data_IF_392409825920
#
_entry.id   IF_392409825920
#
_cell.length_a   1.000
_cell.length_b   1.000
_cell.length_c   1.000
_cell.angle_alpha   90.00
_cell.angle_beta   90.00
_cell.angle_gamma   90.00
#
_symmetry.space_group_name_H-M   'P 1'
#
loop_
_entity.id
_entity.type
_entity.pdbx_description
1 polymer ?
#
# COMPACT_ATOMS: atom_id res chain seq x y z
N UNK A 1 -8.53 13.01 1.64
CA UNK A 1 -8.96 11.92 1.95
C UNK A 1 -7.92 11.02 3.01
N UNK A 2 -8.33 11.41 4.17
CA UNK A 2 -7.28 10.83 5.42
C UNK A 2 -7.98 9.44 5.15
N UNK A 3 -7.78 7.91 5.04
CA UNK A 3 -8.36 6.93 4.92
C UNK A 3 -7.61 6.54 6.17
N UNK A 4 -7.69 6.15 7.40
CA UNK A 4 -6.88 5.53 8.47
C UNK A 4 -5.41 6.02 9.01
N UNK A 5 -5.97 7.08 9.50
CA UNK A 5 -4.93 8.62 10.48
C UNK A 5 -3.04 7.90 9.23
N UNK A 6 -3.17 7.70 7.75
CA UNK A 6 -2.16 7.70 7.07
C UNK A 6 -1.87 8.60 6.32
N UNK A 7 -1.07 9.56 6.27
CA UNK A 7 -0.49 10.34 4.89
C UNK A 7 -0.39 9.86 3.94
N UNK A 8 -1.27 9.79 3.07
CA UNK A 8 -1.10 9.41 1.90
C UNK A 8 -0.56 10.14 0.68
N UNK A 9 0.26 10.07 -0.29
CA UNK A 9 1.28 10.55 -1.22
C UNK A 9 1.04 9.90 -2.25
N UNK A 10 0.07 11.14 -3.35
CA UNK A 10 -0.06 10.62 -4.62
C UNK A 10 0.73 10.07 -5.85
N UNK A 11 1.50 9.43 -6.71
CA UNK A 11 1.78 9.47 -7.99
C UNK A 11 1.28 8.95 -9.21
N UNK A 12 1.72 9.37 -10.08
CA UNK A 12 1.07 8.92 -11.83
C UNK A 12 1.67 8.05 -11.98
N UNK A 13 3.30 7.50 -11.94
CA UNK A 13 3.95 6.34 -12.49
C UNK A 13 5.14 6.41 -11.23
N UNK A 14 5.95 5.58 -12.24
CA UNK A 14 7.00 5.00 -11.43
C UNK A 14 8.26 6.17 -11.38
N UNK A 15 8.22 6.92 -12.32
CA UNK A 15 8.86 8.13 -11.94
C UNK A 15 9.01 9.18 -10.87
N UNK A 16 7.60 9.58 -10.69
CA UNK A 16 7.18 10.30 -9.76
C UNK A 16 6.82 9.55 -8.64
N UNK A 17 6.94 8.01 -8.58
CA UNK A 17 6.78 7.63 -7.43
C UNK A 17 8.12 7.88 -6.38
N UNK A 18 9.26 7.18 -7.94
CA UNK A 18 10.93 7.45 -6.85
C UNK A 18 11.15 8.67 -6.49
N UNK A 19 10.74 9.71 -7.59
CA UNK A 19 10.85 11.32 -6.54
C UNK A 19 10.36 11.27 -5.43
N UNK A 20 9.43 11.21 -5.56
CA UNK A 20 8.63 11.06 -4.08
C UNK A 20 8.97 10.46 -3.03
N UNK A 21 9.21 9.36 -3.09
CA UNK A 21 9.93 8.04 -2.33
C UNK A 21 11.30 8.92 -1.76
N UNK A 22 12.20 9.37 -2.95
CA UNK A 22 13.51 10.09 -2.12
C UNK A 22 13.21 10.90 -1.33
N UNK A 23 12.16 12.29 -1.51
CA UNK A 23 12.32 13.02 -0.71
C UNK A 23 11.30 13.08 0.52
N UNK A 24 10.62 12.14 0.09
CA UNK A 24 9.58 11.72 1.45
C UNK A 24 10.08 10.81 2.43
N UNK A 25 10.50 9.76 1.98
CA UNK A 25 10.64 8.30 2.88
C UNK A 25 9.60 7.82 2.99
N UNK A 26 8.72 7.12 2.52
CA UNK A 26 7.65 6.77 2.87
C UNK A 26 7.95 5.00 3.61
N UNK A 27 6.85 4.93 4.65
CA UNK A 27 6.93 3.69 5.39
C UNK A 27 6.24 2.72 4.65
N UNK A 28 5.73 2.83 3.26
CA UNK A 28 5.05 2.07 2.43
C UNK A 28 5.27 2.41 1.27
N UNK A 29 4.90 1.48 0.21
CA UNK A 29 4.85 2.15 -0.90
C UNK A 29 3.73 0.55 -1.60
N UNK A 30 2.71 1.42 -2.24
CA UNK A 30 1.28 0.77 -3.17
C UNK A 30 1.49 0.96 -4.47
N UNK A 31 2.13 0.14 -5.42
CA UNK A 31 1.96 0.30 -6.91
C UNK A 31 1.28 -0.69 -7.77
N UNK A 32 0.83 0.35 -8.71
CA UNK A 32 0.64 -1.20 -9.74
C UNK A 32 1.50 -1.78 -10.92
N UNK A 33 1.68 -2.33 -11.07
CA UNK A 33 2.08 -2.80 -12.10
C UNK A 33 2.35 -2.27 -13.63
N UNK A 34 0.78 -2.31 -14.24
CA UNK A 34 0.84 -1.58 -15.15
C UNK A 34 0.81 -0.48 -15.27
N UNK A 35 1.90 0.88 -15.33
CA UNK A 35 1.55 2.03 -15.48
C UNK A 35 2.00 2.78 -16.47
N UNK A 36 1.51 3.91 -17.02
CA UNK A 36 2.73 4.48 -18.27
C UNK A 36 4.33 5.25 -17.54
N UNK A 37 4.93 5.17 -18.86
CA UNK A 37 6.47 5.63 -18.64
C UNK A 37 7.39 4.75 -17.76
N UNK A 38 6.87 4.38 -16.64
CA UNK A 38 8.10 3.61 -15.97
C UNK A 38 6.74 2.76 -15.34
N UNK A 39 7.21 1.30 -15.23
CA UNK A 39 6.57 0.31 -14.88
C UNK A 39 6.67 0.36 -13.06
N UNK A 40 5.09 -0.37 -12.37
CA UNK A 40 5.55 -1.08 -11.12
C UNK A 40 6.87 -1.72 -11.14
N UNK A 41 7.04 -2.38 -12.14
CA UNK A 41 8.22 -3.66 -11.80
C UNK A 41 9.64 -3.08 -11.86
N UNK A 42 9.57 -1.75 -12.67
CA UNK A 42 10.94 -1.05 -12.98
C UNK A 42 10.95 -0.29 -11.57
N UNK A 43 9.93 0.33 -10.95
CA UNK A 43 9.89 1.15 -9.65
C UNK A 43 10.76 0.30 -8.82
N UNK A 44 9.99 -1.09 -8.36
CA UNK A 44 10.19 -2.17 -7.22
C UNK A 44 12.30 -2.50 -7.57
N UNK A 45 12.32 -2.56 -8.56
CA UNK A 45 13.62 -2.66 -8.93
C UNK A 45 15.10 -1.46 -8.39
N UNK A 46 14.38 -0.39 -8.67
CA UNK A 46 15.05 0.83 -8.13
C UNK A 46 14.71 1.00 -6.76
N UNK A 47 14.03 0.79 -5.82
CA UNK A 47 13.62 0.59 -4.74
C UNK A 47 14.58 -0.11 -4.28
N UNK A 48 14.45 -1.10 -4.24
CA UNK A 48 15.61 -2.45 -3.67
C UNK A 48 16.89 -1.92 -4.44
N UNK A 49 17.25 -1.22 -4.91
CA UNK A 49 18.47 -1.43 -5.55
C UNK A 49 18.90 0.08 -4.79
N UNK A 50 18.30 0.67 -4.38
CA UNK A 50 18.52 2.38 -3.40
C UNK A 50 18.47 1.90 -1.98
N UNK A 51 19.88 2.05 -1.34
CA UNK A 51 20.30 1.88 0.24
C UNK A 51 19.11 2.92 1.06
N UNK A 52 18.84 4.24 0.86
CA UNK A 52 17.83 4.95 1.58
C UNK A 52 16.66 3.53 1.93
N UNK A 53 16.30 3.55 0.66
CA UNK A 53 14.57 3.00 0.23
C UNK A 53 14.54 1.63 0.56
N UNK A 54 15.50 0.68 0.37
CA UNK A 54 15.18 -0.63 -0.11
C UNK A 54 14.94 -1.34 1.06
N UNK A 55 14.54 -0.91 2.46
CA UNK A 55 13.90 -1.89 3.19
C UNK A 55 12.22 -1.37 3.50
N UNK A 56 12.14 -0.54 2.12
CA UNK A 56 10.61 0.00 2.33
C UNK A 56 9.74 -1.00 2.01
N UNK A 57 8.83 -1.09 2.87
CA UNK A 57 8.06 -2.72 2.01
C UNK A 57 7.19 -1.99 0.78
N UNK A 58 7.11 -2.99 -0.06
CA UNK A 58 6.25 -2.86 -1.07
C UNK A 58 5.29 -3.56 -1.38
N UNK A 59 3.73 -3.19 -1.19
CA UNK A 59 2.89 -4.51 -1.96
C UNK A 59 2.14 -3.73 -3.58
N UNK A 60 2.68 -4.53 -4.57
CA UNK A 60 2.11 -4.82 -5.57
C UNK A 60 0.53 -4.91 -5.88
N UNK A 61 -0.40 -3.93 -6.62
CA UNK A 61 -1.68 -3.89 -6.58
C UNK A 61 -2.13 -4.02 -7.77
N UNK A 62 -2.35 -5.64 -8.60
CA UNK A 62 -2.35 -5.04 -10.06
C UNK A 62 -3.11 -6.28 -10.48
N UNK A 63 -3.95 -6.07 -11.39
CA UNK A 63 -4.76 -6.80 -12.25
C UNK A 63 -3.83 -7.99 -13.45
N UNK A 64 -2.78 -8.26 -13.03
CA UNK A 64 -2.00 -9.10 -13.37
C UNK A 64 -2.41 -10.61 -12.95
N UNK A 65 -2.09 -11.49 -13.71
CA UNK A 65 -2.48 -12.85 -12.82
C UNK A 65 -1.17 -13.81 -12.46
N UNK A 66 0.14 -13.33 -12.65
CA UNK A 66 1.37 -13.92 -12.38
C UNK A 66 2.20 -12.39 -12.13
N UNK A 67 1.80 -11.58 -11.23
CA UNK A 67 2.90 -10.46 -10.82
C UNK A 67 4.52 -10.84 -10.01
N UNK A 68 5.54 -10.63 -10.83
CA UNK A 68 6.19 -11.04 -10.47
C UNK A 68 7.52 -10.04 -10.61
N UNK A 69 8.20 -9.24 -9.60
CA UNK A 69 9.00 -8.50 -8.81
C UNK A 69 9.77 -8.66 -7.84
N UNK A 70 11.75 -8.15 -8.32
CA UNK A 70 12.13 -8.13 -6.69
C UNK A 70 11.93 -7.18 -5.62
N UNK A 71 11.91 -7.81 -4.73
CA UNK A 71 11.92 -7.39 -2.93
C UNK A 71 9.82 -6.79 -2.60
N UNK A 72 9.06 -6.91 -3.06
CA UNK A 72 8.02 -6.81 -3.42
C UNK A 72 7.61 -7.72 -1.93
N UNK A 73 7.32 -6.96 -0.81
CA UNK A 73 6.54 -7.52 0.11
C UNK A 73 4.87 -8.65 0.47
N UNK A 74 4.02 -8.02 -0.93
CA UNK A 74 3.17 -8.54 -1.04
C UNK A 74 2.41 -8.25 -2.30
N UNK A 75 1.77 -9.36 -2.79
CA UNK A 75 0.53 -8.88 -4.35
C UNK A 75 -0.48 -9.17 -3.89
N UNK A 76 -1.53 -8.23 -4.01
CA UNK A 76 -2.62 -8.00 -4.33
C UNK A 76 -3.24 -7.45 -5.70
N UNK A 77 -4.49 -8.65 -5.77
CA UNK A 77 -4.95 -8.29 -7.23
C UNK A 77 -5.98 -7.63 -7.15
N UNK A 78 -6.09 -6.30 -7.79
CA UNK A 78 -7.29 -5.24 -8.22
C UNK A 78 -8.57 -5.63 -7.81
N UNK A 79 -8.71 -7.46 -8.23
CA UNK A 79 -10.61 -7.67 -7.31
C UNK A 79 -9.93 -8.25 -6.40
N UNK A 80 -9.55 -7.71 -5.23
CA UNK A 80 -9.46 -8.30 -3.75
C UNK A 80 -10.43 -7.43 -3.05
N UNK A 81 -10.95 -7.74 -2.30
CA UNK A 81 -12.17 -7.21 -1.24
C UNK A 81 -11.15 -5.95 -0.41
N UNK A 82 -12.15 -5.28 -0.31
CA UNK A 82 -10.97 -3.97 0.79
C UNK A 82 -10.19 -4.13 1.91
N UNK A 83 -11.05 -5.06 2.32
CA UNK A 83 -10.77 -6.06 3.82
C UNK A 83 -9.46 -6.41 3.83
N UNK A 84 -8.90 -7.28 2.55
CA UNK A 84 -7.96 -8.02 2.09
C UNK A 84 -6.81 -7.23 2.01
N UNK A 85 -7.19 -5.70 1.08
CA UNK A 85 -6.39 -5.21 1.08
C UNK A 85 -5.76 -4.26 2.88
N UNK A 86 -6.70 -4.17 3.37
CA UNK A 86 -6.42 -3.48 4.76
C UNK A 86 -5.39 -4.32 5.50
N UNK A 87 -5.39 -5.62 5.59
CA UNK A 87 -4.96 -6.49 6.27
C UNK A 87 -3.28 -6.53 5.65
N UNK A 88 -3.22 -6.32 4.45
CA UNK A 88 -2.02 -6.43 3.80
C UNK A 88 -1.13 -5.37 4.45
N UNK A 89 -2.19 -4.42 4.09
CA UNK A 89 -1.10 -2.80 4.09
C UNK A 89 -0.79 -3.12 5.69
N UNK A 90 -1.70 -3.50 6.59
CA UNK A 90 -1.33 -3.50 8.06
C UNK A 90 -0.34 -4.32 8.29
N UNK A 91 -0.06 -5.89 7.82
CA UNK A 91 1.04 -6.64 7.95
C UNK A 91 2.31 -6.08 8.01
N UNK A 92 2.26 -5.24 6.49
CA UNK A 92 3.50 -4.93 5.75
C UNK A 92 4.03 -4.03 6.65
N UNK A 93 3.04 -2.79 7.40
CA UNK A 93 3.64 -1.72 8.30
C UNK A 93 3.76 -2.34 9.66
N UNK A 94 3.27 -3.39 10.36
CA UNK A 94 3.65 -4.07 11.41
C UNK A 94 5.07 -4.82 11.25
N UNK A 95 5.19 -5.60 10.37
CA UNK A 95 6.46 -6.54 9.93
C UNK A 95 7.64 -5.72 9.74
N UNK A 96 7.45 -4.22 9.42
CA UNK A 96 8.69 -3.92 8.99
C UNK A 96 9.33 -2.34 10.73
N UNK A 97 8.47 -2.77 11.54
CA UNK A 97 8.58 -2.38 13.10
C UNK A 97 8.23 -0.74 12.86
N UNK A 98 7.37 -0.59 11.83
CA UNK A 98 7.19 0.91 11.82
C UNK A 98 6.08 1.00 13.04
N UNK A 99 5.02 -0.26 13.12
CA UNK A 99 3.96 0.27 13.97
C UNK A 99 4.13 -0.97 14.98
N UNK A 100 4.57 -1.59 15.91
CA UNK A 100 4.89 -2.87 16.19
C UNK A 100 3.68 -2.95 17.50
N UNK A 101 2.48 -2.44 17.31
CA UNK A 101 0.94 -2.06 17.78
C UNK A 101 -0.35 -2.35 17.07
N UNK A 102 0.57 -2.67 15.57
CA UNK A 102 -0.54 -2.44 14.22
C UNK A 102 -1.22 -0.72 14.68
N UNK A 103 -1.82 -0.45 13.49
CA UNK A 103 -2.51 1.03 13.21
C UNK A 103 -3.15 1.39 13.99
N UNK A 104 -3.39 2.62 14.79
CA UNK A 104 -4.40 2.78 16.06
C UNK A 104 -5.95 2.63 16.01
N UNK A 105 -6.55 1.55 16.53
CA UNK A 105 -7.69 1.29 16.46
C UNK A 105 -9.06 1.53 16.65
N UNK A 106 -9.00 3.21 16.06
CA UNK A 106 -9.93 3.86 15.66
C UNK A 106 -9.96 4.56 14.45
N UNK A 107 -10.25 3.64 13.26
CA UNK A 107 -10.60 4.05 12.02
C UNK A 107 -12.14 4.54 12.28
N UNK A 108 -12.65 5.97 12.25
CA UNK A 108 -13.64 6.58 12.17
C UNK A 108 -14.68 5.15 11.14
N UNK A 109 -14.32 5.08 9.84
CA UNK A 109 -14.94 4.05 8.86
C UNK A 109 -15.69 2.50 9.80
N UNK A 110 -14.92 1.69 10.81
CA UNK A 110 -15.38 1.06 11.47
C UNK A 110 -16.91 1.46 12.60
N UNK A 111 -16.66 2.31 12.89
CA UNK A 111 -17.65 2.64 13.78
C UNK A 111 -18.97 3.02 12.73
N UNK A 112 -18.17 3.40 12.04
CA UNK A 112 -19.86 3.93 10.84
C UNK A 112 -20.95 2.80 10.72
N UNK A 113 -19.31 1.31 9.88
CA UNK A 113 -20.77 0.43 9.64
C UNK A 113 -21.26 -0.37 10.78
N UNK A 114 -20.93 -0.13 12.05
CA UNK A 114 -21.19 -0.90 13.07
C UNK A 114 -22.35 -0.08 13.90
N UNK A 115 -22.84 1.45 13.42
CA UNK A 115 -23.69 2.06 13.87
C UNK A 115 -24.64 1.83 12.49
N UNK A 116 -24.32 1.62 11.51
CA UNK A 116 -25.53 2.04 10.07
C UNK A 116 -25.88 0.21 9.81
N UNK A 117 -25.17 -0.58 10.15
CA UNK A 117 -25.63 -2.13 10.14
C UNK A 117 -26.85 -2.01 10.60
N UNK A 118 -27.39 -1.77 11.81
CA UNK A 118 -28.61 -1.80 12.29
C UNK A 118 -30.16 -1.69 11.59
N UNK A 119 -29.94 -0.82 10.73
CA UNK A 119 -31.04 0.33 9.90
C UNK A 119 -31.20 -0.10 8.59
N UNK A 120 -30.70 -1.25 7.76
CA UNK A 120 -30.68 -1.83 6.66
C UNK A 120 -31.62 -3.34 6.81
N UNK A 121 -32.32 -3.68 7.46
CA UNK A 121 -33.27 -4.90 7.59
C UNK A 121 -34.76 -4.52 8.40
N UNK A 122 -35.34 -3.23 7.63
CA UNK A 122 -37.20 -3.86 7.82
C UNK A 122 -37.36 -3.20 6.24
#
# INVERSE_FOLDING_TARGET
MELMDHRVLRAHDGREALEIAHARRPDLVVTDWQMPRMSGVELCQRLVQDEDLRDVPIIMHSAATDPHAPGVTAFLSKCSELSEFEEVVNRALTDSGVYPQGPPSHSPYLEWEHEHACSMGQ
#
